data_IF_310422089261
#
_entry.id   IF_310422089261
#
_cell.length_a   1.000
_cell.length_b   1.000
_cell.length_c   1.000
_cell.angle_alpha   90.00
_cell.angle_beta   90.00
_cell.angle_gamma   90.00
#
_symmetry.space_group_name_H-M   'P 1'
#
loop_
_entity.id
_entity.type
_entity.pdbx_description
1 polymer ?
#
# COMPACT_ATOMS: atom_id res chain seq x y z
N UNK A 1 -75.26 8.60 15.02
CA UNK A 1 -75.14 6.87 15.70
C UNK A 1 -74.83 5.95 14.30
N UNK A 2 -73.65 5.82 15.13
CA UNK A 2 -73.14 4.56 15.65
C UNK A 2 -73.63 3.54 15.83
N UNK A 3 -72.96 2.49 14.57
CA UNK A 3 -71.46 1.59 15.32
C UNK A 3 -71.08 0.56 14.45
N UNK A 4 -70.02 0.64 13.98
CA UNK A 4 -69.06 -0.30 13.95
C UNK A 4 -69.32 -1.79 15.19
N UNK A 5 -68.76 -3.49 15.43
CA UNK A 5 -67.31 -3.71 14.68
C UNK A 5 -67.54 -4.56 14.08
N UNK A 6 -66.88 -5.12 13.21
CA UNK A 6 -65.81 -6.69 12.97
C UNK A 6 -64.54 -6.48 13.27
N UNK A 7 -64.21 -7.78 14.51
CA UNK A 7 -62.92 -7.37 14.21
C UNK A 7 -61.77 -8.23 13.37
N UNK A 8 -60.10 -7.66 13.51
CA UNK A 8 -58.99 -8.21 13.56
C UNK A 8 -58.65 -9.38 12.50
N UNK A 9 -58.00 -9.06 11.72
CA UNK A 9 -56.16 -9.22 11.69
C UNK A 9 -55.19 -8.68 11.70
N UNK A 10 -54.16 -8.65 12.49
CA UNK A 10 -53.24 -8.20 12.37
C UNK A 10 -52.37 -8.14 11.41
N UNK A 11 -52.06 -7.26 10.75
CA UNK A 11 -50.62 -6.69 9.60
C UNK A 11 -49.53 -6.67 9.99
N UNK A 12 -48.67 -6.59 10.02
CA UNK A 12 -47.43 -6.75 10.32
C UNK A 12 -47.04 -5.00 10.17
N UNK A 13 -46.35 -4.31 11.14
CA UNK A 13 -46.12 -3.01 10.90
C UNK A 13 -44.45 -2.70 9.97
N UNK A 14 -45.15 -2.27 8.94
CA UNK A 14 -44.18 -1.55 8.41
C UNK A 14 -43.73 0.04 8.91
N UNK A 15 -42.62 -0.19 9.35
CA UNK A 15 -41.82 1.12 9.69
C UNK A 15 -40.79 1.72 8.54
N UNK A 16 -41.53 2.93 7.64
CA UNK A 16 -40.87 3.61 7.09
C UNK A 16 -40.72 4.72 7.77
N UNK A 17 -39.53 5.71 8.34
CA UNK A 17 -39.23 7.01 8.90
C UNK A 17 -37.51 7.39 8.29
N UNK A 18 -37.71 7.68 6.64
CA UNK A 18 -37.22 9.07 6.44
C UNK A 18 -36.51 9.90 7.41
N UNK A 19 -35.51 10.03 6.76
CA UNK A 19 -34.55 11.24 6.47
C UNK A 19 -34.20 12.15 5.17
N UNK A 20 -34.13 13.20 5.38
CA UNK A 20 -34.27 14.25 4.55
C UNK A 20 -33.12 14.17 3.26
N UNK A 21 -33.41 14.32 1.92
CA UNK A 21 -32.53 15.24 0.81
C UNK A 21 -31.35 16.49 1.29
N UNK A 22 -30.41 16.59 2.02
CA UNK A 22 -29.74 17.06 2.14
C UNK A 22 -28.59 17.68 0.84
N UNK A 23 -28.19 18.67 0.53
CA UNK A 23 -27.68 18.63 -1.03
C UNK A 23 -26.03 18.41 -0.87
N UNK A 24 -25.63 17.75 -1.59
CA UNK A 24 -24.36 16.83 -1.92
C UNK A 24 -22.96 18.23 -2.15
N UNK A 25 -23.06 18.59 -0.91
CA UNK A 25 -22.05 19.77 -0.87
C UNK A 25 -21.17 20.19 0.84
N UNK A 26 -21.34 19.34 1.63
CA UNK A 26 -20.92 19.13 2.99
C UNK A 26 -19.62 17.97 3.17
N UNK A 27 -18.34 18.49 2.98
CA UNK A 27 -17.34 18.08 3.79
C UNK A 27 -17.16 16.61 4.48
N UNK A 28 -18.04 16.32 5.67
CA UNK A 28 -18.51 15.50 6.62
C UNK A 28 -19.28 13.96 5.74
N UNK A 29 -19.79 14.51 4.60
CA UNK A 29 -20.25 13.28 4.12
C UNK A 29 -19.66 12.33 3.07
N UNK A 30 -18.59 12.97 2.71
CA UNK A 30 -17.55 12.51 2.30
C UNK A 30 -16.90 11.49 3.29
N UNK A 31 -16.52 11.68 3.75
CA UNK A 31 -15.87 10.13 4.98
C UNK A 31 -16.11 9.57 5.24
N UNK A 32 -18.00 9.02 5.12
CA UNK A 32 -19.06 8.26 5.62
C UNK A 32 -19.09 6.91 3.77
N UNK A 33 -18.16 7.10 3.35
CA UNK A 33 -18.08 6.64 1.64
C UNK A 33 -16.27 5.86 1.43
N UNK A 34 -15.74 6.44 2.59
CA UNK A 34 -14.44 5.93 2.37
C UNK A 34 -14.33 4.16 2.61
N UNK A 35 -13.63 3.46 2.36
CA UNK A 35 -13.06 2.00 2.47
C UNK A 35 -11.86 2.47 3.39
N UNK A 36 -12.01 2.71 4.59
CA UNK A 36 -10.62 2.79 5.61
C UNK A 36 -10.29 0.65 5.69
N UNK A 37 -8.65 1.05 5.77
CA UNK A 37 -8.18 -0.39 6.24
C UNK A 37 -7.74 0.25 7.16
N UNK A 38 -7.55 -0.81 8.57
CA UNK A 38 -6.64 -0.97 9.38
C UNK A 38 -5.53 -1.39 9.64
N UNK A 39 -4.51 -0.95 10.21
CA UNK A 39 -2.74 -0.92 10.74
C UNK A 39 -3.41 -2.37 11.71
N UNK A 40 -3.04 -3.24 11.85
CA UNK A 40 -3.68 -4.30 12.57
C UNK A 40 -2.44 -5.20 13.16
N UNK A 41 -2.32 -5.33 13.97
CA UNK A 41 -1.06 -6.87 14.88
C UNK A 41 -1.44 -7.86 14.02
N UNK A 42 -0.20 -8.93 13.91
CA UNK A 42 -0.31 -10.33 13.04
C UNK A 42 -1.53 -11.22 13.85
N UNK A 43 -1.52 -10.98 15.34
CA UNK A 43 -2.60 -12.09 16.27
C UNK A 43 -3.88 -11.56 15.66
N UNK A 44 -4.12 -9.90 15.53
CA UNK A 44 -5.53 -9.66 15.06
C UNK A 44 -5.99 -9.74 13.52
N UNK A 45 -5.13 -9.76 12.86
CA UNK A 45 -5.34 -10.23 11.25
C UNK A 45 -5.54 -11.98 11.47
N UNK A 46 -4.88 -12.61 12.67
CA UNK A 46 -5.21 -14.16 12.03
C UNK A 46 -6.46 -14.45 12.63
N UNK A 47 -7.11 -13.73 13.78
CA UNK A 47 -8.50 -13.85 14.34
C UNK A 47 -10.02 -13.14 13.15
N UNK A 48 -9.14 -12.13 12.35
CA UNK A 48 -10.05 -11.32 11.19
C UNK A 48 -10.02 -12.47 10.27
N UNK A 49 -9.22 -13.41 10.03
CA UNK A 49 -9.03 -14.81 8.96
C UNK A 49 -9.93 -15.94 9.84
N UNK A 50 -9.77 -16.41 10.72
CA UNK A 50 -10.46 -17.55 11.60
C UNK A 50 -11.79 -17.00 11.67
N UNK A 51 -12.57 -15.49 11.76
CA UNK A 51 -14.13 -15.41 11.74
C UNK A 51 -14.30 -15.48 10.34
N UNK A 52 -13.32 -14.93 9.38
CA UNK A 52 -13.92 -14.88 8.21
C UNK A 52 -14.21 -16.13 7.45
N UNK A 53 -13.13 -17.25 7.99
CA UNK A 53 -13.50 -18.68 8.10
C UNK A 53 -14.66 -19.26 8.79
N UNK A 54 -15.17 -18.54 10.16
CA UNK A 54 -16.34 -19.57 10.38
C UNK A 54 -17.12 -19.10 9.87
N UNK A 55 -17.62 -17.98 9.91
CA UNK A 55 -18.61 -17.43 9.07
C UNK A 55 -18.75 -18.21 7.87
N UNK A 56 -17.64 -18.16 6.87
CA UNK A 56 -17.73 -19.31 5.91
C UNK A 56 -18.67 -20.53 5.95
N UNK A 57 -18.21 -21.34 6.56
CA UNK A 57 -18.65 -22.65 7.34
C UNK A 57 -19.70 -22.34 7.83
N UNK A 58 -20.39 -21.52 9.10
CA UNK A 58 -21.65 -21.51 9.53
C UNK A 58 -22.65 -21.34 8.39
N UNK A 59 -22.16 -20.49 7.01
CA UNK A 59 -23.07 -20.48 5.94
C UNK A 59 -23.51 -21.08 5.35
N UNK A 60 -22.16 -22.30 4.81
CA UNK A 60 -22.52 -23.82 4.67
C UNK A 60 -23.45 -24.77 5.41
N UNK A 61 -22.95 -24.30 6.34
CA UNK A 61 -23.56 -25.96 7.69
C UNK A 61 -25.15 -25.32 8.15
N UNK A 62 -25.48 -24.16 7.31
CA UNK A 62 -26.88 -23.38 7.98
C UNK A 62 -28.15 -24.37 7.85
N UNK A 63 -28.98 -24.92 8.45
CA UNK A 63 -29.98 -26.38 7.93
C UNK A 63 -31.34 -25.35 7.44
N UNK A 64 -31.65 -23.67 7.11
CA UNK A 64 -32.08 -23.41 6.58
C UNK A 64 -31.81 -22.95 4.99
N UNK A 65 -30.98 -22.92 4.38
CA UNK A 65 -30.32 -22.59 3.16
C UNK A 65 -29.19 -23.06 2.95
N UNK A 66 -28.72 -24.00 2.86
CA UNK A 66 -27.15 -23.82 2.04
C UNK A 66 -26.75 -22.90 0.91
N UNK A 67 -26.36 -22.05 1.16
CA UNK A 67 -25.94 -21.42 -0.13
C UNK A 67 -24.13 -20.99 0.00
N UNK A 68 -23.24 -20.96 -1.23
CA UNK A 68 -22.36 -20.43 -0.92
C UNK A 68 -21.92 -19.11 -1.17
N UNK A 69 -21.82 -18.46 0.11
CA UNK A 69 -21.74 -17.36 0.03
C UNK A 69 -21.20 -16.76 -1.03
N UNK A 70 -21.59 -15.23 -1.43
CA UNK A 70 -20.94 -14.64 -2.34
C UNK A 70 -19.82 -13.93 -1.86
N UNK A 71 -18.50 -13.19 -2.30
CA UNK A 71 -17.60 -12.81 -1.34
C UNK A 71 -17.81 -10.82 -1.80
N UNK A 72 -18.52 -10.14 -1.27
CA UNK A 72 -18.40 -8.42 -1.07
C UNK A 72 -16.66 -8.29 -1.33
N UNK A 73 -16.15 -8.13 -2.82
CA UNK A 73 -15.00 -7.55 -2.89
C UNK A 73 -15.11 -6.41 -3.40
N UNK A 74 -14.37 -5.26 -3.40
CA UNK A 74 -14.46 -3.92 -3.75
C UNK A 74 -14.46 -3.75 -5.10
N UNK A 75 -15.18 -2.85 -5.59
CA UNK A 75 -15.20 -3.07 -7.28
C UNK A 75 -13.94 -1.87 -7.80
N UNK A 76 -13.29 -2.30 -8.96
CA UNK A 76 -12.19 -1.48 -9.16
C UNK A 76 -12.11 -0.74 -10.92
N UNK A 77 -13.60 -0.51 -10.98
CA UNK A 77 -14.05 0.26 -12.23
C UNK A 77 -12.92 1.57 -11.79
N UNK A 78 -12.81 2.33 -12.90
CA UNK A 78 -12.26 3.73 -12.59
C UNK A 78 -12.91 4.56 -12.03
N UNK A 79 -14.37 4.61 -12.51
CA UNK A 79 -15.53 5.47 -11.78
C UNK A 79 -15.73 4.66 -9.91
N UNK A 80 -15.04 3.83 -9.64
CA UNK A 80 -14.86 3.80 -8.13
C UNK A 80 -13.83 4.47 -7.82
N UNK A 81 -12.90 4.94 -8.15
CA UNK A 81 -11.61 5.72 -7.87
C UNK A 81 -11.69 7.09 -7.46
N UNK A 82 -11.82 7.65 -6.29
CA UNK A 82 -11.62 9.33 -6.37
C UNK A 82 -10.78 9.53 -5.52
N UNK A 83 -10.18 10.72 -6.39
CA UNK A 83 -9.14 11.35 -5.70
C UNK A 83 -9.26 12.73 -4.62
N UNK A 84 -9.03 12.62 -3.33
CA UNK A 84 -8.17 13.51 -2.61
C UNK A 84 -7.25 14.14 -2.83
N UNK A 85 -7.50 15.75 -2.86
CA UNK A 85 -6.42 16.73 -2.55
C UNK A 85 -7.10 16.89 -1.19
N UNK A 86 -6.52 16.61 -0.25
CA UNK A 86 -6.79 17.79 1.11
C UNK A 86 -6.49 19.51 0.87
N UNK A 87 -6.95 19.94 1.63
CA UNK A 87 -6.92 21.72 1.33
C UNK A 87 -5.63 21.96 2.65
N UNK A 88 -4.92 21.19 3.60
CA UNK A 88 -4.18 21.50 4.45
C UNK A 88 -2.58 20.32 4.25
N UNK A 89 -3.23 18.98 3.48
CA UNK A 89 -1.97 18.60 3.83
C UNK A 89 -2.00 18.11 1.89
N UNK A 90 -0.55 18.74 1.13
CA UNK A 90 -0.26 18.58 -0.07
C UNK A 90 -0.04 17.21 -0.78
N UNK A 91 -0.80 16.21 -0.06
CA UNK A 91 -0.95 14.67 -0.75
C UNK A 91 -2.47 14.76 -0.99
N UNK A 92 -2.11 14.33 -2.36
CA UNK A 92 -3.55 13.85 -2.90
C UNK A 92 -3.56 12.53 -3.02
N UNK A 93 -4.71 11.86 -2.19
CA UNK A 93 -4.69 10.26 -1.89
C UNK A 93 -5.79 10.03 -3.05
N UNK A 94 -5.15 8.78 -3.54
CA UNK A 94 -6.38 7.88 -4.62
C UNK A 94 -7.07 6.97 -3.68
N UNK A 95 -8.70 7.06 -3.50
CA UNK A 95 -9.26 5.92 -2.59
C UNK A 95 -10.17 5.19 -3.71
N UNK A 96 -10.50 4.46 -2.71
CA UNK A 96 -11.79 3.30 -3.44
C UNK A 96 -12.80 3.64 -2.85
N UNK A 97 -14.31 3.93 -3.52
CA UNK A 97 -15.58 4.25 -3.16
C UNK A 97 -16.16 3.08 -2.52
N UNK A 98 -17.42 3.06 -1.98
CA UNK A 98 -18.20 1.84 -1.51
C UNK A 98 -18.53 0.78 -2.76
N UNK A 99 -18.38 1.09 -4.02
CA UNK A 99 -19.08 -0.04 -4.84
C UNK A 99 -18.26 -1.78 -4.42
N UNK A 100 -19.11 -2.37 -4.34
CA UNK A 100 -18.78 -3.92 -3.82
C UNK A 100 -19.15 -4.32 -5.61
N UNK A 101 -17.90 -5.53 -6.29
CA UNK A 101 -18.03 -6.67 -6.94
C UNK A 101 -18.82 -7.93 -5.94
N UNK A 102 -19.62 -8.50 -6.55
CA UNK A 102 -20.08 -9.81 -6.03
C UNK A 102 -19.38 -11.01 -6.78
N UNK A 103 -18.11 -11.57 -6.32
CA UNK A 103 -17.52 -12.97 -6.59
C UNK A 103 -18.82 -14.24 -5.60
N UNK A 104 -18.80 -15.05 -7.28
CA UNK A 104 -19.65 -16.49 -6.53
C UNK A 104 -19.03 -17.51 -7.45
N UNK A 105 -18.43 -19.03 -6.51
CA UNK A 105 -18.04 -19.96 -6.98
C UNK A 105 -19.14 -20.67 -8.06
N UNK A 106 -20.40 -20.15 -8.28
CA UNK A 106 -21.77 -20.58 -9.17
C UNK A 106 -20.83 -19.80 -10.19
N UNK A 107 -20.08 -18.97 -10.71
CA UNK A 107 -19.95 -18.75 -12.12
C UNK A 107 -18.52 -19.14 -12.49
N UNK A 108 -18.65 -19.40 -13.81
CA UNK A 108 -17.14 -20.36 -14.21
C UNK A 108 -16.71 -19.70 -14.09
N UNK A 109 -16.52 -18.18 -14.65
CA UNK A 109 -15.30 -17.07 -14.86
C UNK A 109 -15.01 -16.51 -13.29
N UNK A 110 -15.85 -16.40 -12.27
CA UNK A 110 -15.37 -15.95 -11.24
C UNK A 110 -14.66 -17.49 -10.09
N UNK A 111 -15.28 -18.72 -10.18
CA UNK A 111 -14.78 -19.61 -9.33
C UNK A 111 -13.15 -19.80 -8.83
N UNK A 112 -12.59 -20.09 -10.16
CA UNK A 112 -11.25 -19.36 -10.08
C UNK A 112 -10.75 -18.14 -8.78
N UNK A 113 -11.38 -17.25 -9.13
CA UNK A 113 -10.80 -15.90 -8.39
C UNK A 113 -11.51 -16.22 -6.66
N UNK A 114 -12.44 -16.72 -6.92
CA UNK A 114 -13.18 -16.76 -5.50
C UNK A 114 -12.04 -18.13 -4.54
N UNK A 115 -11.61 -19.28 -5.07
CA UNK A 115 -10.77 -19.91 -4.74
C UNK A 115 -9.55 -18.97 -3.87
N UNK A 116 -9.18 -18.31 -5.07
CA UNK A 116 -7.82 -17.65 -4.62
C UNK A 116 -7.73 -16.68 -3.78
N UNK A 117 -8.98 -16.29 -3.09
CA UNK A 117 -9.24 -15.22 -1.70
C UNK A 117 -8.96 -16.63 -0.52
N UNK A 118 -9.07 -17.45 -0.89
CA UNK A 118 -9.15 -18.23 0.40
C UNK A 118 -7.90 -18.65 0.27
N UNK A 119 -7.03 -19.47 -0.67
CA UNK A 119 -5.80 -19.19 -0.88
C UNK A 119 -5.11 -18.59 -0.31
N UNK A 120 -5.28 -17.33 -0.73
CA UNK A 120 -3.96 -15.97 -0.46
C UNK A 120 -4.27 -16.11 1.47
N UNK A 121 -5.45 -15.99 2.17
CA UNK A 121 -5.97 -15.80 3.22
C UNK A 121 -5.18 -17.16 4.26
N UNK A 122 -5.01 -18.53 3.47
CA UNK A 122 -4.25 -19.55 3.80
C UNK A 122 -3.23 -19.19 4.42
N UNK A 123 -2.20 -18.74 2.93
CA UNK A 123 -0.93 -18.59 3.07
C UNK A 123 -0.58 -17.37 4.23
N UNK A 124 -1.80 -16.26 4.06
CA UNK A 124 -0.80 -15.15 5.16
C UNK A 124 -1.05 -16.00 6.25
N UNK A 125 -2.29 -16.41 6.93
CA UNK A 125 -2.46 -16.89 8.12
C UNK A 125 -1.61 -17.87 8.58
N UNK A 126 -0.67 -18.65 7.66
CA UNK A 126 1.14 -19.34 7.67
C UNK A 126 2.01 -18.53 8.17
N UNK A 127 2.09 -17.50 7.44
CA UNK A 127 3.41 -16.65 7.16
C UNK A 127 3.31 -15.92 8.09
N UNK A 128 2.25 -15.53 8.75
CA UNK A 128 1.58 -14.67 10.37
C UNK A 128 2.16 -15.28 11.39
N UNK A 129 1.85 -16.71 11.60
CA UNK A 129 1.97 -17.55 12.31
C UNK A 129 3.81 -18.19 12.55
N UNK A 130 4.36 -18.39 11.53
CA UNK A 130 5.57 -18.18 11.60
C UNK A 130 6.67 -16.55 11.83
N UNK A 131 6.07 -16.03 12.20
CA UNK A 131 6.47 -14.27 12.10
C UNK A 131 7.14 -13.81 11.67
N UNK A 132 6.75 -14.35 10.16
CA UNK A 132 7.57 -13.95 8.99
C UNK A 132 6.74 -12.99 8.00
N UNK A 133 7.33 -12.14 7.41
CA UNK A 133 7.01 -10.60 6.29
C UNK A 133 7.83 -11.45 4.92
N UNK A 134 6.68 -11.33 3.92
CA UNK A 134 7.24 -11.79 2.95
C UNK A 134 6.64 -10.75 1.40
N UNK A 135 7.80 -10.95 0.66
CA UNK A 135 7.58 -9.88 -0.20
C UNK A 135 6.30 -10.51 -1.58
N UNK A 136 5.66 -9.60 -2.23
CA UNK A 136 4.96 -9.61 -3.29
C UNK A 136 4.99 -11.03 -4.46
N UNK A 137 6.75 -10.96 -4.83
CA UNK A 137 6.82 -11.85 -5.42
C UNK A 137 7.07 -13.34 -4.81
N UNK A 138 7.93 -13.39 -3.85
CA UNK A 138 7.93 -14.40 -2.46
C UNK A 138 6.75 -15.22 -2.64
N UNK A 139 5.34 -14.37 -2.71
CA UNK A 139 4.08 -14.71 -2.53
C UNK A 139 3.71 -15.76 -3.23
N UNK A 140 3.69 -14.84 -4.34
CA UNK A 140 3.35 -15.26 -6.06
C UNK A 140 4.29 -16.82 -6.36
N UNK A 141 5.46 -16.99 -5.81
CA UNK A 141 6.26 -18.36 -6.30
C UNK A 141 5.59 -18.94 -5.11
N UNK A 142 5.43 -18.80 -3.70
CA UNK A 142 5.19 -19.93 -2.88
C UNK A 142 3.83 -20.52 -3.37
N UNK A 143 2.71 -19.85 -3.69
CA UNK A 143 1.56 -20.03 -4.24
C UNK A 143 0.93 -20.89 -5.59
N UNK A 144 2.26 -20.21 -6.39
CA UNK A 144 2.64 -20.86 -7.59
C UNK A 144 2.89 -22.43 -7.62
N UNK A 145 3.76 -22.77 -6.45
CA UNK A 145 4.42 -24.02 -5.52
C UNK A 145 3.14 -24.87 -5.53
N UNK A 146 2.44 -24.56 -4.58
CA UNK A 146 1.47 -24.84 -3.45
C UNK A 146 0.10 -24.97 -4.31
N UNK A 147 -0.18 -24.17 -5.43
CA UNK A 147 -1.53 -24.38 -6.23
C UNK A 147 -1.22 -23.57 -7.83
N UNK A 148 -0.29 -24.34 -8.73
CA UNK A 148 -0.23 -23.65 -9.66
C UNK A 148 -1.47 -23.51 -10.97
N UNK A 149 -2.47 -24.34 -10.84
CA UNK A 149 -3.93 -23.95 -11.33
C UNK A 149 -4.77 -22.86 -11.24
N UNK A 150 -4.69 -22.31 -9.90
CA UNK A 150 -4.71 -21.40 -9.47
C UNK A 150 -4.19 -19.93 -9.78
N UNK A 151 -2.81 -19.84 -9.81
CA UNK A 151 -2.43 -18.97 -9.88
C UNK A 151 -0.91 -19.16 -11.01
N UNK A 152 -1.08 -18.48 -12.12
CA UNK A 152 -0.49 -18.37 -13.44
C UNK A 152 -0.03 -17.57 -14.03
N UNK A 153 0.10 -16.56 -13.33
CA UNK A 153 0.61 -15.28 -13.19
C UNK A 153 0.75 -14.40 -11.91
N UNK A 154 1.53 -12.97 -11.82
CA UNK A 154 1.88 -12.22 -10.74
C UNK A 154 0.43 -11.64 -10.51
N UNK A 155 -0.36 -11.19 -11.83
CA UNK A 155 -1.37 -10.36 -11.84
C UNK A 155 -2.56 -10.68 -10.65
N UNK A 156 -2.76 -12.39 -10.91
CA UNK A 156 -3.71 -13.05 -10.47
C UNK A 156 -3.23 -12.86 -8.95
N UNK A 157 -2.23 -12.80 -8.35
CA UNK A 157 -1.95 -13.05 -6.92
C UNK A 157 -1.84 -11.61 -6.45
N UNK A 158 -1.62 -10.12 -7.27
CA UNK A 158 -1.60 -9.00 -6.78
C UNK A 158 -2.73 -8.45 -6.67
N UNK A 159 -4.43 -8.72 -7.47
CA UNK A 159 -5.05 -8.99 -7.67
C UNK A 159 -6.25 -9.47 -6.52
N UNK A 160 -5.48 -10.73 -6.11
CA UNK A 160 -6.00 -11.32 -4.61
C UNK A 160 -5.48 -10.76 -4.07
N UNK A 161 -4.59 -10.30 -3.46
CA UNK A 161 -4.23 -9.33 -2.12
C UNK A 161 -4.87 -8.41 -1.93
N UNK A 162 -5.66 -7.30 -2.81
CA UNK A 162 -6.38 -6.22 -2.69
C UNK A 162 -7.82 -6.71 -2.69
N UNK A 163 -8.00 -7.84 -2.77
CA UNK A 163 -9.49 -8.59 -2.56
C UNK A 163 -9.36 -8.95 -1.00
N UNK A 164 -8.10 -9.24 -0.14
CA UNK A 164 -8.42 -10.25 0.81
C UNK A 164 -8.04 -8.83 2.04
N UNK A 165 -7.13 -7.72 1.38
CA UNK A 165 -7.01 -6.91 2.26
C UNK A 165 -8.58 -5.73 2.17
N UNK A 166 -9.57 -5.93 1.33
CA UNK A 166 -10.93 -5.36 1.06
C UNK A 166 -11.71 -6.05 1.89
N UNK A 167 -11.38 -7.11 1.93
CA UNK A 167 -12.46 -8.42 2.55
C UNK A 167 -12.49 -8.36 4.36
N UNK A 168 -11.08 -8.41 4.75
CA UNK A 168 -10.54 -7.90 6.30
C UNK A 168 -10.32 -6.96 6.69
N UNK A 169 -10.39 -5.75 5.89
CA UNK A 169 -10.56 -4.18 6.16
C UNK A 169 -8.99 -3.94 6.98
N UNK A 170 -7.54 -4.92 6.42
CA UNK A 170 -6.63 -4.41 6.66
C UNK A 170 -5.86 -3.89 5.75
N UNK A 171 -4.51 -3.67 6.14
CA UNK A 171 -3.68 -3.15 5.39
C UNK A 171 -2.69 -4.21 4.80
N UNK A 172 -2.37 -4.42 3.84
CA UNK A 172 -1.26 -5.06 3.43
C UNK A 172 -0.34 -5.49 4.10
N UNK A 173 0.41 -4.37 4.78
CA UNK A 173 1.75 -5.20 5.63
C UNK A 173 1.06 -5.73 6.40
N UNK A 174 0.07 -5.74 7.31
CA UNK A 174 -1.06 -6.06 8.47
C UNK A 174 -0.84 -7.80 8.11
N UNK A 175 -1.44 -7.98 6.83
CA UNK A 175 -1.35 -9.46 6.10
C UNK A 175 0.27 -10.22 6.04
N UNK A 176 1.46 -9.28 6.48
CA UNK A 176 2.69 -10.00 6.22
C UNK A 176 3.15 -9.86 4.90
N UNK A 177 2.42 -8.64 4.24
CA UNK A 177 3.55 -8.63 2.59
C UNK A 177 3.84 -7.70 2.94
N UNK A 178 5.03 -7.31 2.28
CA UNK A 178 6.04 -6.46 2.37
C UNK A 178 6.05 -5.61 0.63
N UNK A 179 5.95 -4.55 0.61
CA UNK A 179 6.80 -3.78 -0.71
C UNK A 179 8.25 -4.09 -0.90
N UNK A 180 8.20 -5.05 -2.36
CA UNK A 180 9.76 -4.57 -3.01
C UNK A 180 10.36 -3.92 -2.98
N UNK A 181 11.70 -3.59 -2.45
CA UNK A 181 11.78 -2.32 -2.36
C UNK A 181 13.69 -2.38 -3.09
N UNK A 182 13.86 -1.42 -3.72
CA UNK A 182 14.94 -1.49 -4.85
C UNK A 182 15.80 -0.27 -4.61
N UNK A 183 15.01 0.51 -3.81
CA UNK A 183 16.13 1.89 -3.59
C UNK A 183 17.23 1.45 -2.43
N UNK A 184 18.25 2.80 -2.88
CA UNK A 184 19.26 2.45 -1.57
C UNK A 184 19.82 4.05 -1.47
N UNK A 185 20.65 4.42 -0.17
CA UNK A 185 20.88 5.27 0.48
C UNK A 185 22.29 5.78 0.82
N UNK A 186 23.14 6.55 0.37
CA UNK A 186 24.19 6.84 0.37
C UNK A 186 24.73 7.72 1.44
N UNK A 187 25.72 8.09 2.13
CA UNK A 187 26.17 9.29 2.49
C UNK A 187 25.95 10.06 3.93
N UNK A 188 26.00 11.28 3.86
CA UNK A 188 25.75 11.71 5.48
C UNK A 188 24.83 11.86 6.16
N UNK A 189 24.28 10.61 6.57
CA UNK A 189 23.17 10.10 7.26
C UNK A 189 23.42 8.94 8.15
N UNK A 190 23.39 9.30 9.39
CA UNK A 190 22.71 7.87 10.49
C UNK A 190 21.58 7.74 11.02
N UNK A 191 21.43 6.28 10.23
CA UNK A 191 20.34 5.77 10.93
C UNK A 191 20.59 4.65 12.18
N UNK A 192 19.16 5.25 13.21
CA UNK A 192 19.34 4.45 14.91
C UNK A 192 17.86 3.54 14.44
N UNK A 193 17.84 2.32 14.48
CA UNK A 193 17.23 1.17 15.02
C UNK A 193 16.94 1.18 16.39
N UNK A 194 15.69 1.19 16.66
CA UNK A 194 15.40 1.33 18.07
C UNK A 194 15.90 -0.08 18.63
N UNK A 195 16.70 -0.55 17.98
CA UNK A 195 17.20 -2.41 18.50
C UNK A 195 18.03 -2.51 18.31
N UNK A 196 18.72 -1.90 16.95
CA UNK A 196 20.20 -2.35 16.70
C UNK A 196 21.24 -1.12 16.43
N UNK A 197 22.35 -1.52 16.34
CA UNK A 197 23.56 -0.45 16.03
C UNK A 197 22.96 0.37 15.07
N UNK A 198 23.57 1.89 15.07
CA UNK A 198 23.71 2.53 14.48
C UNK A 198 23.75 2.52 13.05
N UNK A 199 23.29 2.81 12.02
CA UNK A 199 24.20 2.31 10.69
C UNK A 199 24.36 3.26 10.19
N UNK A 200 25.76 3.96 10.13
CA UNK A 200 26.31 5.40 9.20
C UNK A 200 26.49 5.16 7.93
N UNK A 201 25.99 6.20 7.02
CA UNK A 201 25.32 5.72 5.91
C UNK A 201 26.50 6.05 4.91
N UNK A 202 27.72 7.04 5.64
CA UNK A 202 28.72 7.49 4.92
C UNK A 202 30.18 6.36 5.03
N UNK A 203 30.17 5.61 5.98
CA UNK A 203 31.42 4.24 5.44
C UNK A 203 30.93 3.20 5.04
N UNK A 204 29.68 3.15 4.11
CA UNK A 204 29.33 1.85 3.44
C UNK A 204 29.89 1.73 1.57
N UNK A 205 29.84 1.15 1.54
CA UNK A 205 30.63 0.69 -0.01
C UNK A 205 29.97 1.06 -0.47
N UNK A 206 29.99 1.51 -1.92
CA UNK A 206 29.18 2.27 -3.19
C UNK A 206 28.12 1.68 -3.57
N UNK A 207 27.76 0.16 -2.86
CA UNK A 207 26.14 -0.38 -3.19
C UNK A 207 25.15 0.93 -2.27
N UNK A 208 25.79 1.51 -1.08
CA UNK A 208 25.23 1.75 -0.33
C UNK A 208 24.42 0.99 0.61
N UNK A 209 23.12 1.73 1.59
CA UNK A 209 22.45 1.17 2.34
C UNK A 209 21.13 0.55 1.80
N UNK A 210 20.57 -0.73 1.67
CA UNK A 210 19.48 -0.84 0.55
C UNK A 210 18.08 -0.51 1.62
N UNK A 211 17.12 0.12 1.05
CA UNK A 211 16.18 0.57 1.73
C UNK A 211 15.10 -0.82 2.11
N UNK A 212 14.59 -0.91 2.89
CA UNK A 212 13.73 -2.31 3.70
C UNK A 212 12.20 -2.03 3.00
N UNK A 213 11.65 -2.98 2.91
CA UNK A 213 10.40 -3.02 2.22
C UNK A 213 9.31 -2.86 3.36
N UNK A 214 9.97 -3.20 4.29
CA UNK A 214 9.02 -2.95 5.77
C UNK A 214 8.93 -1.20 5.98
N UNK A 215 7.76 -1.18 5.67
CA UNK A 215 7.64 0.46 6.33
C UNK A 215 7.28 1.09 7.45
N UNK A 216 7.02 -0.72 7.94
CA UNK A 216 6.62 -0.19 9.65
C UNK A 216 8.14 -0.28 10.69
N UNK A 217 9.01 -0.77 9.95
CA UNK A 217 10.45 -0.54 10.88
C UNK A 217 10.92 0.67 10.36
N UNK A 218 10.64 1.08 8.82
CA UNK A 218 10.91 2.45 8.37
C UNK A 218 10.21 3.50 9.34
N UNK A 219 9.39 3.43 9.61
CA UNK A 219 8.30 4.16 10.22
C UNK A 219 8.87 4.91 12.05
N UNK A 220 9.87 3.60 12.42
CA UNK A 220 10.75 3.58 13.54
C UNK A 220 11.96 4.09 13.48
N UNK A 221 12.39 4.09 12.01
CA UNK A 221 14.01 4.53 12.00
C UNK A 221 13.89 6.33 12.62
N UNK A 222 14.88 6.74 13.64
CA UNK A 222 15.32 7.68 13.91
C UNK A 222 16.40 8.05 13.07
N UNK A 223 16.29 9.77 12.51
CA UNK A 223 17.08 9.43 10.94
C UNK A 223 17.81 11.30 11.62
N UNK A 224 19.36 10.72 11.85
CA UNK A 224 20.05 12.06 12.19
C UNK A 224 21.27 12.46 11.19
N UNK A 225 20.91 13.57 10.79
CA UNK A 225 22.42 14.01 9.88
C UNK A 225 22.85 15.01 9.72
N UNK A 226 23.69 15.96 9.24
CA UNK A 226 24.29 16.90 8.86
C UNK A 226 24.74 17.59 7.44
N UNK A 227 24.14 16.88 6.72
CA UNK A 227 24.01 16.95 5.30
C UNK A 227 23.50 18.44 5.32
N UNK A 228 23.67 19.12 3.98
CA UNK A 228 22.87 20.37 3.27
C UNK A 228 21.99 20.36 2.22
N UNK A 229 22.19 18.85 1.50
CA UNK A 229 21.56 18.38 0.74
C UNK A 229 21.15 17.07 0.14
N UNK A 230 20.09 16.39 0.11
CA UNK A 230 19.15 15.76 -0.52
C UNK A 230 19.30 15.22 -2.14
N UNK A 231 19.91 14.27 -2.48
CA UNK A 231 20.36 14.57 -4.09
C UNK A 231 19.72 13.23 -5.06
N UNK A 232 18.71 12.96 -5.21
CA UNK A 232 17.84 11.89 -5.67
C UNK A 232 18.15 11.28 -7.32
N UNK A 233 19.15 10.42 -7.26
CA UNK A 233 19.50 9.98 -8.43
C UNK A 233 18.81 8.61 -9.09
N UNK A 234 18.31 9.24 -10.40
CA UNK A 234 17.55 8.07 -11.14
C UNK A 234 18.23 6.72 -11.23
N UNK A 235 19.42 6.84 -12.21
CA UNK A 235 19.85 5.86 -12.65
C UNK A 235 21.03 4.98 -11.16
N UNK A 236 20.65 3.66 -11.71
CA UNK A 236 21.93 3.17 -10.31
C UNK A 236 23.30 3.27 -10.58
N UNK A 237 23.73 2.91 -11.85
CA UNK A 237 24.92 3.37 -12.10
C UNK A 237 25.60 4.56 -11.93
N UNK A 238 24.85 5.85 -12.06
CA UNK A 238 25.39 6.90 -11.86
C UNK A 238 25.37 7.03 -10.08
N UNK A 239 24.35 6.48 -9.55
CA UNK A 239 24.72 6.57 -8.40
C UNK A 239 25.55 5.49 -7.44
N UNK A 240 26.10 5.18 -8.08
CA UNK A 240 27.38 3.49 -7.42
C UNK A 240 28.72 4.58 -7.87
N UNK A 241 28.98 5.50 -8.81
CA UNK A 241 29.75 6.73 -9.29
C UNK A 241 29.86 7.49 -8.75
N UNK A 242 28.97 8.43 -8.59
CA UNK A 242 28.36 9.10 -7.26
C UNK A 242 29.14 8.83 -5.34
N UNK A 243 28.81 7.87 -5.34
CA UNK A 243 29.17 6.53 -4.31
C UNK A 243 30.61 6.08 -4.60
N UNK A 244 31.13 6.26 -5.37
CA UNK A 244 33.06 5.65 -5.49
C UNK A 244 33.35 6.82 -5.07
N UNK A 245 33.25 7.87 -5.98
CA UNK A 245 33.35 9.56 -5.61
C UNK A 245 33.72 9.82 -4.33
N UNK A 246 32.82 8.99 -3.72
CA UNK A 246 32.66 9.71 -1.98
C UNK A 246 31.82 11.24 -2.61
N UNK A 247 31.08 11.65 -3.14
CA UNK A 247 30.37 12.90 -3.63
C UNK A 247 29.89 13.59 -2.14
N UNK A 248 29.33 13.02 -1.50
CA UNK A 248 28.92 13.19 0.29
C UNK A 248 30.00 14.11 1.04
N UNK A 249 31.01 13.61 0.62
CA UNK A 249 32.27 14.01 1.91
C UNK A 249 32.69 15.49 1.11
N UNK A 250 32.57 15.61 -0.31
CA UNK A 250 32.99 16.94 -0.78
C UNK A 250 31.86 17.99 -0.94
N UNK A 251 30.41 17.55 -1.14
CA UNK A 251 29.00 18.28 -0.93
C UNK A 251 28.69 17.41 0.36
N UNK A 252 28.04 18.30 1.24
CA UNK A 252 27.55 17.40 2.54
C UNK A 252 26.10 16.99 1.72
N UNK A 253 26.17 15.66 1.54
CA UNK A 253 24.51 15.42 0.82
C UNK A 253 24.63 14.11 1.02
N UNK A 254 22.92 13.99 1.13
CA UNK A 254 22.58 12.14 1.38
C UNK A 254 22.14 12.43 -0.57
N UNK A 255 22.58 11.31 -0.87
CA UNK A 255 22.21 10.44 -1.81
C UNK A 255 21.49 9.25 -2.01
N UNK A 256 20.54 9.18 -2.71
CA UNK A 256 19.27 8.50 -2.55
C UNK A 256 19.31 8.04 -3.67
N UNK A 257 18.82 6.82 -4.63
CA UNK A 257 18.18 6.19 -5.63
C UNK A 257 17.01 5.49 -5.53
N UNK A 258 16.65 5.27 -6.38
CA UNK A 258 15.32 4.14 -6.35
C UNK A 258 15.80 3.20 -7.72
N UNK A 259 16.81 2.78 -8.65
CA UNK A 259 16.85 2.14 -9.67
C UNK A 259 15.86 2.11 -10.55
N UNK A 260 15.66 3.59 -11.50
CA UNK A 260 14.55 3.90 -12.32
C UNK A 260 12.85 3.93 -11.35
N UNK A 261 11.99 4.15 -12.02
CA UNK A 261 10.72 4.75 -10.78
C UNK A 261 10.59 4.12 -9.27
N UNK A 262 10.25 5.35 -8.35
CA UNK A 262 10.47 5.22 -7.26
C UNK A 262 9.40 3.98 -6.87
N UNK A 263 9.40 2.99 -6.14
CA UNK A 263 8.74 2.24 -5.30
C UNK A 263 8.34 2.90 -4.03
N UNK A 264 7.50 2.56 -3.41
CA UNK A 264 6.96 2.96 -2.00
C UNK A 264 7.50 2.83 -0.98
N UNK A 265 8.77 2.09 -0.62
CA UNK A 265 9.80 3.09 0.48
C UNK A 265 10.30 3.62 0.20
N UNK A 266 10.97 3.55 -0.48
CA UNK A 266 11.97 4.75 -1.42
C UNK A 266 10.94 5.91 -1.55
N UNK A 267 9.89 5.85 -1.75
CA UNK A 267 9.18 7.12 -1.51
C UNK A 267 8.31 7.51 0.31
N UNK A 268 8.19 6.82 0.99
CA UNK A 268 8.23 6.58 1.70
C UNK A 268 9.56 7.07 2.91
N UNK A 269 10.73 6.85 2.79
CA UNK A 269 12.13 7.23 3.37
C UNK A 269 12.46 8.96 2.93
N UNK A 270 12.05 9.12 1.38
CA UNK A 270 12.05 10.84 1.17
C UNK A 270 11.08 11.40 1.70
N UNK A 271 10.07 10.79 1.63
CA UNK A 271 8.73 11.55 2.67
C UNK A 271 9.66 11.99 4.11
N UNK A 272 9.72 11.18 4.65
CA UNK A 272 10.55 10.77 6.23
C UNK A 272 11.62 12.44 6.34
N UNK A 273 11.95 11.76 5.24
CA UNK A 273 13.35 13.24 5.38
C UNK A 273 13.16 14.45 4.87
N UNK A 274 12.30 14.70 4.43
CA UNK A 274 11.67 15.66 4.21
C UNK A 274 11.10 16.56 5.02
N UNK A 275 10.21 15.59 5.63
CA UNK A 275 9.85 16.01 7.55
C UNK A 275 10.66 16.02 8.25
N UNK A 276 11.85 15.49 8.34
CA UNK A 276 12.75 15.33 9.62
C UNK A 276 13.75 16.12 9.09
N UNK A 277 13.93 16.84 7.78
CA UNK A 277 14.92 17.75 7.51
C UNK A 277 14.19 19.02 6.69
N UNK A 278 13.48 20.20 7.09
CA UNK A 278 12.50 20.41 5.63
C UNK A 278 13.31 21.76 5.33
N UNK A 279 14.45 22.17 5.92
CA UNK A 279 15.70 22.83 5.61
C UNK A 279 16.65 22.67 4.35
N UNK A 280 16.19 20.72 4.13
CA UNK A 280 17.12 20.78 3.58
C UNK A 280 16.75 20.13 2.43
N UNK A 281 17.27 21.75 0.66
CA UNK A 281 16.69 21.13 -0.56
C UNK A 281 17.00 19.65 -1.16
N UNK A 282 15.76 19.26 -1.68
CA UNK A 282 15.70 17.96 -2.59
C UNK A 282 15.98 18.07 -4.20
N UNK A 283 17.65 18.24 -5.08
CA UNK A 283 17.49 17.61 -6.23
C UNK A 283 17.34 15.97 -6.37
N UNK A 284 17.06 16.47 -7.70
CA UNK A 284 16.83 15.46 -8.62
C UNK A 284 17.76 14.89 -9.85
N UNK A 285 18.54 14.11 -10.55
CA UNK A 285 19.19 13.90 -11.11
C UNK A 285 18.99 12.79 -12.30
N UNK A 286 17.60 13.14 -13.31
CA UNK A 286 16.80 12.47 -14.06
C UNK A 286 17.39 12.73 -15.46
N UNK A 287 16.76 11.33 -16.08
CA UNK A 287 17.65 11.87 -17.56
C UNK A 287 16.64 12.17 -18.23
N UNK A 288 16.85 12.98 -19.04
CA UNK A 288 15.53 14.21 -19.75
C UNK A 288 14.48 13.58 -20.55
N UNK A 289 14.79 11.66 -20.92
CA UNK A 289 13.55 11.06 -21.49
C UNK A 289 12.50 10.24 -20.60
N UNK A 290 13.19 10.22 -19.44
CA UNK A 290 12.66 9.45 -18.38
C UNK A 290 11.26 9.63 -17.66
N UNK A 291 10.34 8.45 -18.06
CA UNK A 291 9.44 8.67 -17.10
C UNK A 291 9.12 8.98 -15.69
N UNK A 292 10.57 9.14 -15.18
CA UNK A 292 10.46 9.59 -14.10
C UNK A 292 10.33 10.89 -13.65
N UNK A 293 10.15 11.73 -15.02
CA UNK A 293 9.91 13.43 -14.89
C UNK A 293 8.99 13.49 -14.53
N UNK A 294 7.49 12.68 -14.97
CA UNK A 294 6.76 12.84 -14.38
C UNK A 294 6.22 12.93 -12.94
N UNK A 295 6.70 12.00 -12.00
CA UNK A 295 6.80 12.17 -10.46
C UNK A 295 7.22 13.05 -10.27
N UNK A 296 8.00 13.73 -10.53
CA UNK A 296 8.73 15.03 -10.01
C UNK A 296 8.07 16.46 -10.17
N UNK A 297 7.30 16.08 -11.28
CA UNK A 297 6.80 17.23 -11.68
C UNK A 297 5.39 17.66 -10.93
N UNK A 298 5.02 16.49 -10.41
CA UNK A 298 4.00 16.41 -9.45
C UNK A 298 4.23 17.57 -7.98
N UNK A 299 5.26 17.69 -7.83
CA UNK A 299 5.22 17.76 -5.74
C UNK A 299 6.19 19.16 -6.18
N UNK A 300 5.56 20.11 -5.98
CA UNK A 300 5.95 21.38 -5.65
C UNK A 300 7.28 21.94 -4.75
N UNK A 301 7.86 20.56 -4.02
CA UNK A 301 9.17 21.07 -3.19
C UNK A 301 10.72 20.39 -4.13
N UNK A 302 10.22 19.59 -5.26
CA UNK A 302 11.37 19.71 -6.08
C UNK A 302 12.46 20.05 -6.95
N UNK A 303 13.28 20.66 -6.57
CA UNK A 303 14.03 21.02 -7.94
C UNK A 303 14.77 20.28 -8.42
N UNK A 304 14.07 20.19 -9.87
CA UNK A 304 14.60 19.03 -10.67
C UNK A 304 16.04 20.13 -11.08
N UNK A 305 17.24 19.16 -11.60
CA UNK A 305 18.10 19.16 -12.18
C UNK A 305 18.52 18.62 -13.14
N UNK A 306 17.96 19.10 -14.61
CA UNK A 306 18.26 18.69 -15.77
C UNK A 306 19.53 18.18 -15.99
N UNK A 307 19.91 16.94 -15.55
CA UNK A 307 21.65 16.78 -16.42
C UNK A 307 21.44 16.82 -17.84
N UNK A 308 21.87 17.95 -18.21
CA UNK A 308 22.38 18.30 -19.31
C UNK A 308 24.11 17.62 -19.31
N UNK A 309 24.96 17.38 -17.99
CA UNK A 309 26.01 17.19 -17.18
C UNK A 309 26.16 15.33 -17.93
N UNK A 310 25.71 14.78 -18.67
CA UNK A 310 25.89 13.64 -19.51
C UNK A 310 27.44 14.02 -20.49
N UNK A 311 27.37 15.13 -20.69
CA UNK A 311 28.77 15.52 -21.80
C UNK A 311 29.99 15.73 -20.94
N UNK A 312 30.00 16.00 -19.04
CA UNK A 312 31.18 16.76 -18.72
C UNK A 312 31.82 15.52 -17.90
N UNK A 313 30.94 14.59 -17.30
CA UNK A 313 31.58 13.84 -16.57
C UNK A 313 32.02 12.44 -17.17
N UNK A 314 31.98 12.45 -18.90
CA UNK A 314 32.46 10.90 -19.10
C UNK A 314 33.50 11.26 -20.76
N UNK A 315 34.00 12.58 -20.87
CA UNK A 315 34.94 12.64 -21.47
C UNK A 315 35.94 13.44 -20.16
#
# INVERSE_FOLDING_TARGET
AISSPRGRKCGAVRMAQAEADVPATSLFGADRRLCSADVLSPLEVRARIEVAVLNFLATLSSPSSPAIPVLPLISRKSTNCSLRSGLLSDVSSVYLSYAFCKRSLMRENDAKAFVRVWKVMEMCYKILGEGKLVTQRELFYKLLSDSPKYFSCQRHVNQTIQDVVSLLRCTRQSLGIMASSRGALIGRLVLHEPEEEHIDCSILGPSGHAITGDLNQLSRLNLSSDARYLILVEKDAIFQRLAEDRLYNQLPCILITAKGYPDIATRFILHRLSQTFPNMPIFALVDWLSPFKCFFCERKHFLMLICILFWLFVF
#
